data_IF_467843713766
#
_entry.id   IF_467843713766
#
_cell.length_a   1.000
_cell.length_b   1.000
_cell.length_c   1.000
_cell.angle_alpha   90.00
_cell.angle_beta   90.00
_cell.angle_gamma   90.00
#
_symmetry.space_group_name_H-M   'P 1'
#
loop_
_entity.id
_entity.type
_entity.pdbx_description
1 polymer ?
#
# COMPACT_ATOMS: atom_id res chain seq x y z
N UNK A 1 3.46 1.82 -23.39
CA UNK A 1 3.93 1.43 -22.01
C UNK A 1 2.62 0.38 -21.07
N UNK A 2 3.13 -0.34 -20.69
CA UNK A 2 2.03 -1.43 -19.96
C UNK A 2 1.65 -0.34 -18.70
N UNK A 3 0.60 -0.30 -18.49
CA UNK A 3 -0.06 -0.32 -16.96
C UNK A 3 0.45 -1.27 -15.91
N UNK A 4 0.54 -0.52 -14.98
CA UNK A 4 1.22 -1.69 -14.00
C UNK A 4 0.71 -1.09 -12.68
N UNK A 5 0.51 -1.83 -11.65
CA UNK A 5 -0.27 -1.21 -10.42
C UNK A 5 -0.07 -2.58 -9.56
N UNK A 6 1.09 -1.93 -7.82
CA UNK A 6 1.25 -2.75 -7.31
C UNK A 6 -0.12 -3.69 -6.34
N UNK A 7 -0.82 -5.08 -6.57
CA UNK A 7 -1.86 -5.25 -5.96
C UNK A 7 -1.38 -6.91 -4.81
N UNK A 8 -0.16 -6.90 -4.43
CA UNK A 8 0.30 -7.30 -3.10
C UNK A 8 1.56 -6.59 -2.78
N UNK A 9 0.76 -5.97 -1.48
CA UNK A 9 2.19 -5.33 -0.81
C UNK A 9 1.89 -4.83 0.54
N UNK A 10 2.92 -4.72 1.52
CA UNK A 10 2.96 -4.92 3.17
C UNK A 10 3.23 -3.78 3.74
N UNK A 11 2.13 -2.90 3.88
CA UNK A 11 2.44 -1.94 5.09
C UNK A 11 3.04 -2.20 6.50
N UNK A 12 2.83 -1.30 7.56
CA UNK A 12 3.58 -1.40 8.92
C UNK A 12 3.06 -2.38 9.28
N UNK A 13 1.41 -2.14 8.87
CA UNK A 13 0.73 -3.31 10.18
C UNK A 13 1.03 -4.94 9.76
N UNK A 14 1.85 -5.06 9.17
CA UNK A 14 2.42 -6.26 8.47
C UNK A 14 3.51 -6.58 9.47
N UNK A 15 3.05 -6.70 11.19
CA UNK A 15 3.78 -6.77 12.55
C UNK A 15 5.29 -6.61 12.35
N UNK A 16 6.06 -8.14 11.68
CA UNK A 16 6.91 -8.78 11.75
C UNK A 16 7.94 -8.55 10.54
N UNK A 17 7.43 -7.46 9.50
CA UNK A 17 8.62 -7.33 7.94
C UNK A 17 7.67 -6.30 7.17
N UNK A 18 6.42 -5.80 7.72
CA UNK A 18 6.49 -4.46 6.85
C UNK A 18 6.85 -2.82 7.63
N UNK A 19 7.75 -2.27 6.69
CA UNK A 19 7.99 -1.15 6.76
C UNK A 19 7.49 -0.13 6.47
N UNK A 20 6.91 -0.55 5.04
CA UNK A 20 6.29 0.82 4.02
C UNK A 20 5.15 1.54 4.93
N UNK A 21 4.88 2.82 5.69
CA UNK A 21 4.31 3.56 5.94
C UNK A 21 3.04 3.86 4.63
N UNK A 22 1.52 3.71 4.99
CA UNK A 22 0.41 4.05 4.37
C UNK A 22 0.76 5.11 3.22
N UNK A 23 0.82 6.42 3.64
CA UNK A 23 1.00 7.81 3.17
C UNK A 23 2.28 7.74 2.25
N UNK A 24 3.83 6.86 2.60
CA UNK A 24 4.77 6.93 1.70
C UNK A 24 4.54 5.87 0.38
N UNK A 25 4.04 5.11 0.58
CA UNK A 25 3.55 4.19 -0.39
C UNK A 25 2.76 4.67 -1.34
N UNK A 26 1.27 5.53 -0.86
CA UNK A 26 0.26 5.96 -1.74
C UNK A 26 0.99 7.39 -2.69
N UNK A 27 1.88 8.07 -2.21
CA UNK A 27 2.78 8.89 -2.55
C UNK A 27 3.59 8.28 -3.94
N UNK A 28 4.39 7.33 -3.92
CA UNK A 28 5.23 6.82 -4.29
C UNK A 28 4.87 6.02 -5.62
N UNK A 29 3.34 5.62 -5.33
CA UNK A 29 2.87 4.85 -6.62
C UNK A 29 2.07 5.70 -7.14
N UNK A 30 1.48 7.20 -6.78
CA UNK A 30 1.02 7.98 -7.45
C UNK A 30 2.26 8.79 -8.09
N UNK A 31 3.24 9.07 -7.65
CA UNK A 31 4.83 9.52 -8.44
C UNK A 31 5.17 9.09 -9.53
N UNK A 32 4.89 7.56 -9.13
CA UNK A 32 5.43 6.34 -10.65
C UNK A 32 4.33 5.83 -11.19
N UNK A 33 3.15 7.07 -11.36
CA UNK A 33 1.79 6.98 -12.44
C UNK A 33 1.28 5.48 -12.39
N UNK A 34 1.34 5.23 -11.07
CA UNK A 34 0.17 3.71 -11.02
C UNK A 34 -0.86 4.43 -10.66
N UNK A 35 -2.11 3.75 -11.41
CA UNK A 35 -3.28 4.05 -11.03
C UNK A 35 -3.92 3.54 -10.01
N UNK A 36 -3.47 2.41 -9.39
CA UNK A 36 -3.96 1.53 -8.29
C UNK A 36 -2.95 1.18 -7.63
N UNK A 37 -3.26 1.46 -6.48
CA UNK A 37 -2.42 0.34 -5.35
C UNK A 37 -3.14 -0.45 -4.23
N UNK A 38 -2.41 -1.64 -4.22
CA UNK A 38 -3.46 -2.57 -3.02
C UNK A 38 -2.38 -2.86 -1.92
N UNK A 39 -2.97 -3.01 -0.17
CA UNK A 39 -2.61 -3.62 0.91
C UNK A 39 -2.80 -4.92 0.78
N UNK A 40 -1.87 -6.08 0.98
CA UNK A 40 -2.11 -7.19 1.47
C UNK A 40 -1.20 -7.70 2.59
N UNK A 41 -2.04 -6.99 3.74
CA UNK A 41 -0.88 -7.28 4.90
C UNK A 41 -1.14 -8.70 5.74
N UNK A 42 -0.08 -8.86 6.50
CA UNK A 42 0.13 -10.36 6.81
C UNK A 42 -1.19 -10.82 7.73
N UNK A 43 -1.64 -11.97 7.44
CA UNK A 43 -3.02 -12.39 8.20
C UNK A 43 -4.45 -11.11 8.67
N UNK A 44 -3.70 -10.19 8.53
CA UNK A 44 -4.77 -8.55 9.35
C UNK A 44 -5.26 -7.59 8.28
N UNK A 45 -5.87 -6.89 8.68
CA UNK A 45 -6.17 -5.58 7.45
C UNK A 45 -6.30 -4.74 8.43
N UNK A 46 -5.78 -4.23 9.95
CA UNK A 46 -5.45 -3.23 10.86
C UNK A 46 -5.15 -2.02 10.08
N UNK A 47 -4.27 -1.27 9.04
CA UNK A 47 -4.48 -0.64 8.04
C UNK A 47 -5.45 -0.06 7.21
N UNK A 48 -6.19 -0.84 6.77
CA UNK A 48 -7.36 -0.56 6.03
C UNK A 48 -7.95 0.85 6.25
N UNK A 49 -8.15 0.82 7.21
CA UNK A 49 -9.04 2.21 7.69
C UNK A 49 -8.13 3.54 7.63
N UNK A 50 -6.70 3.19 7.79
CA UNK A 50 -6.10 4.28 7.48
C UNK A 50 -5.64 4.62 6.14
N UNK A 51 -5.78 3.33 5.15
CA UNK A 51 -5.30 3.57 3.75
C UNK A 51 -6.76 4.01 3.29
N UNK A 52 -8.00 4.17 3.53
CA UNK A 52 -9.26 4.41 2.89
C UNK A 52 -8.90 5.92 2.95
N UNK A 53 -8.66 6.30 4.60
CA UNK A 53 -8.48 7.72 4.76
C UNK A 53 -7.69 8.49 3.85
N UNK A 54 -6.52 8.00 4.07
CA UNK A 54 -5.12 8.63 2.95
C UNK A 54 -4.99 8.69 1.36
N UNK A 55 -5.72 7.44 0.78
CA UNK A 55 -6.01 7.30 -0.41
C UNK A 55 -6.39 8.46 -1.63
#
# INVERSE_FOLDING_TARGET
MSDYCHLHNHTQFSLLDGHSSISSMISKAKADGQQAVAITDHGNMFGAFKFVAEA
#
